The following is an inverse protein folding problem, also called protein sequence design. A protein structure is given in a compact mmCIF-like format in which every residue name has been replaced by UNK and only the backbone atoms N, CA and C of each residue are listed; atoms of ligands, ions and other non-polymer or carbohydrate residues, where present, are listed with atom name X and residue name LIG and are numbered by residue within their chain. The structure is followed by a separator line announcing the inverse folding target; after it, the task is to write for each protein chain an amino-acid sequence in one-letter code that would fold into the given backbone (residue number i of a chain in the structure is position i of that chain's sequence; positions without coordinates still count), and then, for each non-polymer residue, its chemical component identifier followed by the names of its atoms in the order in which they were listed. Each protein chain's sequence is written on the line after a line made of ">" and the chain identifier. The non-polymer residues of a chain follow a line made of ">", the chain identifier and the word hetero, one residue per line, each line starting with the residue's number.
data_IF_878661649544
#
_entry.id   IF_878661649544
#
_cell.length_a   1.000
_cell.length_b   1.000
_cell.length_c   1.000
_cell.angle_alpha   90.00
_cell.angle_beta   90.00
_cell.angle_gamma   90.00
#
_symmetry.space_group_name_H-M   'P 1'
#
loop_
_entity.id
_entity.type
_entity.pdbx_description
1 polymer ?
#
# COMPACT_ATOMS: atom_id res chain seq x y z
N UNK A 1 2.82 0.86 7.58
CA UNK A 1 4.07 1.10 6.81
C UNK A 1 5.65 1.37 7.92
N UNK A 2 5.16 2.41 8.67
CA UNK A 2 6.20 2.60 9.61
C UNK A 2 7.13 1.37 10.32
N UNK A 3 6.52 0.42 10.44
CA UNK A 3 6.91 -0.85 10.43
C UNK A 3 7.99 -1.38 9.72
N UNK A 4 7.81 -1.59 8.62
CA UNK A 4 8.37 -1.93 7.31
C UNK A 4 9.44 -1.37 6.56
N UNK A 5 9.69 0.03 6.58
CA UNK A 5 9.94 1.30 6.03
C UNK A 5 11.48 0.88 5.89
N UNK A 6 12.30 0.51 7.14
CA UNK A 6 13.48 0.38 6.75
C UNK A 6 14.30 -0.53 5.81
N UNK A 7 13.10 -2.05 6.19
CA UNK A 7 13.33 -2.83 5.45
C UNK A 7 13.44 -2.84 3.75
N UNK A 8 12.39 -1.87 3.37
CA UNK A 8 11.91 -1.59 2.00
C UNK A 8 12.39 -0.45 1.34
N UNK A 9 13.35 0.30 2.20
CA UNK A 9 13.95 1.16 1.43
C UNK A 9 15.64 1.30 0.93
N UNK A 10 15.77 -0.26 1.15
CA UNK A 10 17.04 -0.93 0.22
C UNK A 10 16.83 -0.75 -1.09
N UNK A 11 15.58 -1.63 -1.27
CA UNK A 11 14.87 -1.61 -2.77
C UNK A 11 14.65 -0.75 -3.69
N UNK A 12 13.68 0.65 -2.86
CA UNK A 12 13.84 1.81 -3.31
C UNK A 12 15.36 2.40 -4.05
N UNK A 13 16.15 2.66 -2.96
CA UNK A 13 17.72 2.95 -3.19
C UNK A 13 18.44 2.08 -4.34
N UNK A 14 18.10 1.05 -4.56
CA UNK A 14 18.97 -0.23 -5.65
C UNK A 14 18.00 0.34 -6.73
N UNK A 15 16.22 0.51 -6.53
CA UNK A 15 15.72 0.64 -7.99
C UNK A 15 15.46 -0.33 -7.98
N UNK A 16 15.22 -1.13 -7.08
CA UNK A 16 13.98 -2.90 -7.52
C UNK A 16 12.92 -2.10 -7.12
N UNK A 17 11.79 -2.33 -7.99
CA UNK A 17 10.33 -2.04 -7.93
C UNK A 17 9.86 -3.41 -6.97
N UNK A 18 8.75 -2.73 -5.94
CA UNK A 18 8.16 -3.35 -4.94
C UNK A 18 6.24 -2.44 -5.37
N UNK A 19 5.95 -3.51 -5.07
CA UNK A 19 4.50 -3.20 -4.87
C UNK A 19 4.15 -3.33 -3.23
N UNK A 20 3.49 -2.25 -2.61
CA UNK A 20 3.20 -1.49 -1.65
C UNK A 20 1.62 -1.95 -1.32
N UNK A 21 1.10 -3.03 -0.72
CA UNK A 21 -0.09 -3.06 0.07
C UNK A 21 -0.29 -2.51 1.47
N UNK A 22 -1.69 -1.54 1.75
CA UNK A 22 -1.62 -0.79 2.42
C UNK A 22 -3.20 -0.82 2.87
N UNK A 23 -3.60 -1.24 4.31
CA UNK A 23 -5.06 -1.88 4.46
C UNK A 23 -5.43 -0.07 4.86
N UNK A 24 -6.07 0.43 4.14
CA UNK A 24 -7.02 2.07 4.27
C UNK A 24 -8.14 2.07 4.74
N UNK A 25 -9.07 0.86 4.94
CA UNK A 25 -10.19 0.89 6.02
C UNK A 25 -10.48 -0.59 6.20
N UNK A 26 -10.83 -0.68 7.54
CA UNK A 26 -11.65 -1.71 8.20
C UNK A 26 -12.48 -1.76 8.89
N UNK A 27 -13.32 -2.67 9.33
CA UNK A 27 -14.67 -2.76 9.51
C UNK A 27 -14.56 -3.84 10.37
N UNK A 28 -15.31 -3.74 11.77
CA UNK A 28 -15.83 -4.92 12.87
C UNK A 28 -14.36 -5.54 13.55
N UNK A 29 -13.93 -6.65 14.20
CA UNK A 29 -12.31 -7.01 14.55
C UNK A 29 -11.85 -7.45 13.85
N UNK A 30 -11.34 -6.29 12.74
CA UNK A 30 -10.10 -6.74 11.45
C UNK A 30 -9.08 -7.14 12.36
N UNK A 31 -8.33 -7.88 12.01
CA UNK A 31 -6.65 -8.25 12.56
C UNK A 31 -5.54 -7.51 12.80
N UNK A 32 -5.73 -6.34 11.78
CA UNK A 32 -4.57 -5.66 11.57
C UNK A 32 -5.24 -3.90 11.39
N UNK A 33 -4.31 -2.91 11.90
CA UNK A 33 -5.25 -1.74 11.93
C UNK A 33 -5.05 -1.19 10.18
N UNK A 34 -5.96 0.37 10.24
CA UNK A 34 -5.37 0.63 9.41
C UNK A 34 -3.62 1.65 9.32
N UNK A 35 -3.66 1.56 7.85
CA UNK A 35 -1.89 1.54 7.83
C UNK A 35 -1.02 0.50 8.50
N UNK A 36 -1.58 -0.71 8.47
CA UNK A 36 -0.08 -1.56 8.49
C UNK A 36 -0.33 -2.30 7.15
N UNK A 37 0.71 -3.07 6.55
CA UNK A 37 1.18 -2.54 4.99
C UNK A 37 2.29 -3.93 5.21
N UNK A 38 1.90 -4.06 3.87
CA UNK A 38 2.78 -5.46 3.11
C UNK A 38 3.58 -5.15 1.62
N UNK A 39 4.71 -5.29 2.09
CA UNK A 39 5.41 -5.15 0.51
C UNK A 39 5.98 -6.42 -0.26
N UNK A 40 5.90 -6.17 -1.84
CA UNK A 40 6.59 -7.40 -2.66
C UNK A 40 7.20 -6.77 -3.66
N UNK A 41 8.27 -7.50 -3.47
CA UNK A 41 9.27 -7.06 -4.65
C UNK A 41 9.23 -7.53 -6.40
N UNK A 42 9.92 -6.67 -7.03
CA UNK A 42 10.13 -7.47 -8.41
C UNK A 42 10.69 -8.68 -8.42
N UNK A 43 10.90 -9.63 -7.49
CA UNK A 43 12.35 -10.19 -7.05
C UNK A 43 11.40 -11.38 -6.19
N UNK A 44 9.86 -10.93 -6.22
CA UNK A 44 8.87 -11.95 -4.79
C UNK A 44 9.43 -12.09 -3.88
N UNK A 45 10.34 -11.23 -3.46
CA UNK A 45 10.44 -11.14 -1.82
C UNK A 45 9.46 -10.05 -0.89
N UNK A 46 8.55 -10.57 0.19
CA UNK A 46 7.71 -10.49 1.12
C UNK A 46 8.49 -9.72 2.51
N UNK A 47 8.01 -8.49 2.80
CA UNK A 47 8.09 -7.64 3.98
C UNK A 47 6.22 -7.15 4.22
N UNK A 48 6.56 -7.90 5.66
CA UNK A 48 5.19 -6.71 6.29
C UNK A 48 4.14 -8.02 6.34
N UNK A 49 2.93 -7.45 7.02
CA UNK A 49 2.06 -8.16 7.02
C UNK A 49 0.45 -7.35 7.34
N UNK A 50 -0.74 -7.44 6.08
CA UNK A 50 -1.77 -7.25 6.01
C UNK A 50 -2.94 -7.92 7.34
N UNK A 51 -3.16 -8.80 7.53
CA UNK A 51 -3.75 -9.76 7.95
C UNK A 51 -3.07 -10.67 9.49
N UNK A 52 -2.24 -10.98 9.12
CA UNK A 52 -1.25 -12.10 10.27
C UNK A 52 -1.21 -13.47 9.44
N UNK A 53 -1.61 -13.72 8.20
CA UNK A 53 -1.66 -15.04 7.62
C UNK A 53 -2.86 -15.25 6.35
N UNK A 54 -3.81 -14.65 6.87
CA UNK A 54 -5.20 -15.31 6.19
C UNK A 54 -5.34 -14.88 4.46
N UNK A 55 -4.82 -13.51 4.65
CA UNK A 55 -5.31 -12.79 3.02
C UNK A 55 -3.94 -12.84 1.98
N UNK A 56 -3.05 -12.99 2.95
CA UNK A 56 -1.20 -12.96 2.52
C UNK A 56 -1.07 -13.31 1.20
N UNK A 57 -1.33 -14.40 0.91
CA UNK A 57 -1.02 -15.20 -0.50
C UNK A 57 -1.82 -14.94 -1.46
N UNK A 58 -3.17 -14.31 -1.49
CA UNK A 58 -4.03 -13.39 -2.65
C UNK A 58 -3.46 -12.21 -2.88
N UNK A 59 -2.47 -11.28 -1.50
CA UNK A 59 -2.28 -10.13 -1.34
C UNK A 59 -0.95 -10.02 -1.99
N UNK A 60 -0.50 -11.27 -2.54
CA UNK A 60 1.03 -11.71 -2.95
C UNK A 60 0.75 -11.59 -4.65
N UNK A 61 -0.66 -12.06 -4.66
CA UNK A 61 -0.90 -12.94 -6.19
C UNK A 61 -0.96 -11.00 -6.87
N UNK A 62 -1.91 -10.68 -5.79
CA UNK A 62 -2.49 -9.12 -6.63
C UNK A 62 -1.48 -7.92 -6.77
N UNK A 63 -0.09 -8.11 -5.83
CA UNK A 63 1.15 -7.43 -5.70
C UNK A 63 1.87 -7.56 -7.16
N UNK A 64 1.67 -8.84 -7.40
CA UNK A 64 2.34 -9.28 -9.26
C UNK A 64 1.69 -8.99 -10.12
N UNK A 65 0.44 -8.92 -9.73
CA UNK A 65 0.06 -8.41 -11.13
C UNK A 65 0.08 -6.75 -10.89
N UNK A 66 -0.02 -5.85 -10.34
CA UNK A 66 -0.01 -4.54 -10.02
C UNK A 66 1.44 -4.43 -10.16
N UNK A 67 2.81 -4.82 -9.98
CA UNK A 67 4.10 -4.94 -10.56
C UNK A 67 3.66 -5.21 -11.73
N UNK A 68 3.18 -6.31 -12.33
CA UNK A 68 3.09 -6.08 -13.91
C UNK A 68 2.50 -5.81 -15.11
N UNK A 69 1.52 -4.53 -14.26
CA UNK A 69 0.55 -3.94 -15.14
C UNK A 69 1.15 -2.31 -14.71
N UNK A 70 1.63 -2.22 -13.65
CA UNK A 70 1.58 -0.76 -13.77
C UNK A 70 0.53 -0.16 -12.61
N UNK A 71 -0.44 -0.79 -12.74
CA UNK A 71 -1.90 -0.48 -12.62
C UNK A 71 -2.36 -0.42 -10.56
N UNK A 72 -2.26 0.73 -10.16
CA UNK A 72 -2.61 0.66 -8.46
C UNK A 72 -4.12 0.07 -8.44
N UNK A 73 -4.43 -0.53 -7.44
CA UNK A 73 -5.97 -1.23 -6.78
C UNK A 73 -6.27 -1.30 -5.82
N UNK A 74 -7.60 -1.25 -5.37
CA UNK A 74 -8.22 -2.18 -4.39
C UNK A 74 -8.98 -3.11 -4.07
N UNK A 75 -8.49 -3.60 -3.18
CA UNK A 75 -8.96 -5.09 -2.90
C UNK A 75 -9.93 -5.13 -1.51
N UNK A 76 -11.08 -5.73 -1.24
CA UNK A 76 -11.56 -5.78 -0.29
C UNK A 76 -11.85 -7.50 0.43
N UNK A 77 -11.36 -7.96 1.81
CA UNK A 77 -11.14 -8.76 2.60
C UNK A 77 -11.76 -8.89 3.73
N UNK A 78 -12.70 -9.84 3.95
CA UNK A 78 -13.88 -10.39 5.03
C UNK A 78 -14.73 -11.10 4.81
N UNK A 79 -15.77 -11.46 5.82
CA UNK A 79 -16.39 -12.34 6.04
C UNK A 79 -18.01 -12.07 5.33
N UNK A 80 -18.38 -12.94 4.09
CA UNK A 80 -19.06 -12.86 3.38
C UNK A 80 -20.11 -13.49 4.07
N UNK A 81 -21.17 -12.91 4.40
CA UNK A 81 -22.10 -13.94 5.07
C UNK A 81 -23.09 -14.25 4.21
N UNK A 82 -23.23 -14.10 2.38
CA UNK A 82 -24.22 -14.59 1.31
C UNK A 82 -23.87 -14.23 -0.09
N UNK A 83 -22.59 -15.12 -0.09
CA UNK A 83 -22.04 -15.14 -1.79
C UNK A 83 -20.54 -15.64 -1.88
N UNK A 84 -20.72 -17.12 -1.85
CA UNK A 84 -19.53 -17.85 -2.53
C UNK A 84 -17.95 -17.76 -2.82
N UNK A 85 -17.12 -17.68 -2.26
CA UNK A 85 -15.83 -17.86 -2.68
C UNK A 85 -14.98 -16.91 -2.30
N UNK A 86 -14.42 -16.05 -1.27
CA UNK A 86 -13.99 -15.17 -0.74
C UNK A 86 -13.35 -15.61 0.34
N UNK A 87 -11.41 -15.35 0.03
CA UNK A 87 -10.69 -15.60 1.20
C UNK A 87 -11.21 -14.58 2.18
N UNK A 88 -11.41 -15.29 3.55
CA UNK A 88 -12.51 -15.13 4.52
C UNK A 88 -11.23 -14.63 5.52
N UNK A 89 -11.32 -13.63 6.02
CA UNK A 89 -10.75 -13.44 7.93
C UNK A 89 -11.56 -14.53 9.24
N UNK A 90 -10.84 -14.83 9.32
CA UNK A 90 -10.85 -15.63 10.75
C UNK A 90 -11.57 -15.14 11.83
N UNK A 91 -11.32 -13.95 11.89
CA UNK A 91 -11.52 -12.51 12.82
C UNK A 91 -13.06 -12.42 13.08
N UNK A 92 -13.60 -12.52 11.99
CA UNK A 92 -15.25 -12.14 11.64
C UNK A 92 -15.17 -10.69 11.11
N UNK A 93 -13.59 -10.01 10.98
CA UNK A 93 -13.17 -8.23 10.60
C UNK A 93 -13.66 -8.53 8.48
N UNK A 94 -13.63 -7.40 8.23
CA UNK A 94 -13.51 -6.98 6.75
C UNK A 94 -12.33 -5.47 6.89
N UNK A 95 -11.31 -5.94 5.48
CA UNK A 95 -10.30 -5.10 5.43
C UNK A 95 -10.10 -4.82 3.89
N UNK A 96 -10.24 -3.25 4.19
CA UNK A 96 -9.88 -2.77 2.06
C UNK A 96 -8.31 -2.41 2.24
N UNK A 97 -7.64 -3.11 1.13
CA UNK A 97 -6.39 -2.85 0.65
C UNK A 97 -6.21 -2.06 -0.36
N UNK A 98 -5.37 -1.16 -0.50
CA UNK A 98 -4.78 -0.33 -1.34
C UNK A 98 -3.74 -0.97 -1.68
N UNK A 99 -3.28 -1.45 -3.20
CA UNK A 99 -1.98 -1.97 -3.37
C UNK A 99 -1.55 -1.36 -4.74
N UNK A 100 -0.69 -0.54 -5.18
CA UNK A 100 0.52 0.41 -6.09
C UNK A 100 1.63 0.23 -6.04
N UNK A 101 1.93 0.49 -7.28
CA UNK A 101 3.59 0.25 -7.85
C UNK A 101 4.07 1.64 -6.90
N UNK A 102 5.60 1.23 -6.69
CA UNK A 102 6.40 2.34 -6.03
C UNK A 102 7.81 2.10 -6.38
N UNK A 103 8.60 2.72 -7.47
CA UNK A 103 9.70 2.91 -7.77
C UNK A 103 10.03 4.52 -7.98
N UNK A 104 11.14 4.40 -8.68
CA UNK A 104 11.33 6.05 -8.65
C UNK A 104 10.86 6.83 -9.67
N UNK A 105 9.84 6.25 -10.75
CA UNK A 105 8.87 6.61 -11.56
C UNK A 105 7.91 7.35 -11.02
N UNK A 106 7.08 6.00 -10.80
CA UNK A 106 5.33 5.87 -10.02
C UNK A 106 5.86 6.80 -8.42
N UNK A 107 6.86 7.01 -7.76
CA UNK A 107 6.66 7.36 -6.46
C UNK A 107 8.43 8.13 -5.94
N UNK A 108 8.69 8.72 -7.06
CA UNK A 108 9.90 9.62 -6.85
C UNK A 108 10.44 10.56 -5.80
N UNK A 109 9.23 10.69 -4.73
CA UNK A 109 9.15 11.57 -3.29
C UNK A 109 9.44 10.13 -2.40
N UNK A 110 9.25 9.31 -2.53
CA UNK A 110 8.87 8.16 -1.72
C UNK A 110 10.61 8.25 -0.60
N UNK A 111 11.66 8.55 -1.22
CA UNK A 111 12.71 9.16 -0.61
C UNK A 111 12.71 10.35 0.56
N UNK A 112 12.00 11.16 0.18
CA UNK A 112 11.51 12.31 1.21
C UNK A 112 10.72 11.64 2.46
N UNK A 113 9.53 10.76 1.88
CA UNK A 113 8.94 10.32 2.91
C UNK A 113 9.88 9.22 4.01
N UNK A 114 10.65 8.80 3.57
CA UNK A 114 11.41 7.72 4.51
C UNK A 114 12.13 8.68 5.18
N UNK A 115 13.22 9.61 4.59
CA UNK A 115 13.96 11.04 5.42
C UNK A 115 13.37 11.49 6.07
N UNK A 116 11.51 11.73 6.15
CA UNK A 116 11.09 12.72 7.39
C UNK A 116 10.71 11.16 8.31
N UNK A 117 10.48 10.62 8.12
CA UNK A 117 10.32 9.15 8.96
C UNK A 117 11.75 8.87 10.25
N UNK A 118 12.69 8.27 9.70
CA UNK A 118 13.86 8.59 10.27
C UNK A 118 14.22 9.59 11.11
N UNK A 119 13.60 10.98 10.46
CA UNK A 119 14.19 12.06 11.46
C UNK A 119 12.75 11.86 11.97
N UNK A 120 12.28 11.51 12.13
CA UNK A 120 10.75 11.85 13.60
C UNK A 120 10.16 13.12 13.38
N UNK A 121 10.01 13.44 12.00
CA UNK A 121 9.53 14.61 10.87
C UNK A 121 8.13 14.75 11.03
N UNK A 122 6.77 15.14 10.93
CA UNK A 122 5.86 15.33 10.74
C UNK A 122 6.15 14.92 9.02
N UNK A 123 5.46 14.34 8.39
CA UNK A 123 4.52 14.09 6.89
C UNK A 123 3.73 13.53 6.72
N UNK A 124 2.76 13.84 5.73
CA UNK A 124 1.69 13.19 4.84
C UNK A 124 1.49 12.18 3.75
N UNK A 125 1.07 11.98 3.35
CA UNK A 125 0.86 11.21 2.23
C UNK A 125 -0.72 10.82 1.68
N UNK A 126 -0.99 11.62 1.23
CA UNK A 126 -2.30 11.27 0.44
C UNK A 126 -2.62 10.79 -0.82
N UNK A 127 -3.32 9.96 -1.04
CA UNK A 127 -3.54 9.10 -2.15
C UNK A 127 -4.65 9.02 -2.71
N UNK A 128 -5.19 9.39 -4.04
CA UNK A 128 -6.12 8.45 -4.53
C UNK A 128 -6.81 7.09 -4.62
N UNK A 129 -7.58 6.53 -3.71
CA UNK A 129 -7.71 5.63 -4.00
C UNK A 129 -9.00 5.01 -4.50
N UNK A 130 -9.52 5.63 -5.13
CA UNK A 130 -11.18 5.53 -5.49
C UNK A 130 -12.14 6.93 -6.08
N UNK A 131 -12.20 6.89 -6.89
CA UNK A 131 -13.22 7.77 -7.85
C UNK A 131 -12.64 8.56 -8.79
N UNK A 132 -13.15 9.11 -9.77
CA UNK A 132 -13.25 10.04 -10.92
C UNK A 132 -11.57 10.17 -11.47
N UNK A 133 -11.10 10.52 -10.32
CA UNK A 133 -9.61 10.93 -10.32
C UNK A 133 -8.43 9.70 -10.67
N UNK A 134 -7.55 10.04 -11.14
CA UNK A 134 -6.93 9.33 -11.55
C UNK A 134 -6.18 8.40 -10.02
N UNK A 135 -6.49 6.90 -10.44
CA UNK A 135 -5.86 5.82 -9.15
C UNK A 135 -4.29 6.43 -8.80
N UNK A 136 -3.80 6.36 -7.72
CA UNK A 136 -2.35 6.26 -6.95
C UNK A 136 -1.95 7.85 -7.25
N UNK A 137 -2.51 8.28 -7.97
CA UNK A 137 -2.12 10.09 -7.57
C UNK A 137 -2.30 10.53 -6.14
N UNK A 138 -1.45 11.26 -6.04
CA UNK A 138 -0.80 11.55 -4.77
C UNK A 138 -0.46 12.97 -4.76
N UNK A 139 -0.73 13.22 -3.07
CA UNK A 139 0.53 14.61 -2.56
C UNK A 139 1.28 14.17 -1.24
N UNK A 140 2.42 14.83 -1.35
CA UNK A 140 3.08 15.02 0.20
C UNK A 140 3.23 15.85 0.25
N UNK A 141 3.41 16.50 1.74
CA UNK A 141 3.62 17.29 2.04
C UNK A 141 3.75 17.08 3.90
N UNK A 142 4.69 17.98 4.54
CA UNK A 142 4.71 18.40 5.60
C UNK A 142 4.49 20.31 6.10
N UNK A 143 5.45 20.44 6.85
CA UNK A 143 4.52 22.21 7.64
C UNK A 143 4.93 22.96 6.42
N UNK A 144 6.34 22.35 5.92
CA UNK A 144 6.86 23.86 5.28
C UNK A 144 6.69 24.02 3.34
N UNK A 145 6.57 22.77 3.12
CA UNK A 145 6.56 21.97 1.73
C UNK A 145 5.30 21.07 1.09
N UNK A 146 5.24 20.99 0.15
CA UNK A 146 4.12 20.43 -0.59
C UNK A 146 4.52 19.80 -2.56
N UNK A 147 4.31 18.78 -2.38
CA UNK A 147 4.83 18.24 -3.25
C UNK A 147 3.74 16.70 -4.21
N UNK A 148 3.66 16.70 -5.60
CA UNK A 148 3.38 15.60 -6.25
C UNK A 148 1.80 16.65 -7.14
N UNK A 149 0.82 15.66 -7.20
CA UNK A 149 -0.56 16.88 -7.33
C UNK A 149 -1.43 15.76 -7.06
N UNK A 150 -2.77 16.08 -7.36
CA UNK A 150 -3.97 14.93 -7.75
C UNK A 150 -4.52 14.92 -8.83
N UNK A 151 -4.48 15.94 -9.70
CA UNK A 151 -4.68 15.99 -11.00
C UNK A 151 -4.22 15.81 -11.97
N UNK A 152 -2.84 15.02 -11.87
CA UNK A 152 -2.30 14.26 -13.43
C UNK A 152 -2.95 13.09 -13.89
N UNK A 153 -3.82 13.55 -14.58
CA UNK A 153 -4.05 12.86 -16.05
C UNK A 153 -2.98 13.70 -16.93
N UNK A 154 -1.74 12.76 -17.58
CA UNK A 154 -1.28 13.66 -18.12
C UNK A 154 -1.06 12.53 -19.22
#
# INVERSE_FOLDING_TARGET
>A
MREIIDEITPWYENGTPFALATVVRTWSSAPRPVGAAMAVSSTAEVIGSVSGGCVEGAIHEEALEVLKTGQAKSVTYGVSDDNAFSVGLTCGGTIEIFIQLIDKQSFPEFGTVVLAIKEQRPIAVATIIDGPAPIGARIIFDADQVWGSLNSAG
#
